data_IF_892302561466
#
_entry.id   IF_892302561466
#
_cell.length_a   1.000
_cell.length_b   1.000
_cell.length_c   1.000
_cell.angle_alpha   90.00
_cell.angle_beta   90.00
_cell.angle_gamma   90.00
#
_symmetry.space_group_name_H-M   'P 1'
#
loop_
_entity.id
_entity.type
_entity.pdbx_description
1 polymer ?
#
# COMPACT_ATOMS: atom_id res chain seq x y z
N UNK A 1 -19.50 41.27 -5.56
CA UNK A 1 -19.73 39.80 -5.79
C UNK A 1 -18.19 39.28 -7.10
N UNK A 2 -17.34 38.32 -6.05
CA UNK A 2 -16.06 38.19 -6.66
C UNK A 2 -16.66 36.50 -6.94
N UNK A 3 -16.53 36.26 -8.63
CA UNK A 3 -16.66 34.92 -9.22
C UNK A 3 -16.28 34.36 -8.49
N UNK A 4 -16.28 32.78 -8.48
CA UNK A 4 -15.93 31.43 -8.10
C UNK A 4 -14.58 31.29 -8.98
N UNK A 5 -13.42 31.08 -8.67
CA UNK A 5 -12.20 31.06 -9.73
C UNK A 5 -12.33 29.15 -9.49
N UNK A 6 -12.63 28.93 -10.77
CA UNK A 6 -12.96 27.33 -11.66
C UNK A 6 -11.17 26.36 -11.19
N UNK A 7 -11.21 26.04 -10.39
CA UNK A 7 -9.44 25.31 -9.87
C UNK A 7 -8.91 24.81 -10.94
N UNK A 8 -9.08 25.06 -12.12
CA UNK A 8 -7.57 24.41 -13.68
C UNK A 8 -6.28 23.83 -12.66
N UNK A 9 -6.86 22.42 -13.00
CA UNK A 9 -5.73 21.57 -12.56
C UNK A 9 -4.46 21.91 -13.06
N UNK A 10 -3.08 22.30 -12.42
CA UNK A 10 -1.70 22.76 -12.67
C UNK A 10 -1.72 21.67 -14.29
N UNK A 11 -0.45 22.22 -15.05
CA UNK A 11 0.03 21.48 -16.18
C UNK A 11 0.63 19.91 -15.39
N UNK A 12 1.11 20.17 -13.96
CA UNK A 12 2.01 19.37 -13.51
C UNK A 12 0.73 18.17 -13.27
N UNK A 13 0.28 19.05 -12.64
CA UNK A 13 -1.10 17.82 -12.02
C UNK A 13 -1.85 16.70 -13.26
N UNK A 14 -2.33 17.57 -14.25
CA UNK A 14 -2.71 16.45 -15.79
C UNK A 14 -1.70 16.17 -16.25
N UNK A 15 -0.40 15.99 -16.01
CA UNK A 15 0.78 15.35 -16.60
C UNK A 15 0.63 14.11 -15.41
N UNK A 16 0.70 14.26 -14.16
CA UNK A 16 0.80 13.41 -13.46
C UNK A 16 -0.05 12.53 -13.15
N UNK A 17 -1.51 12.92 -13.01
CA UNK A 17 -3.07 12.10 -13.12
C UNK A 17 -2.85 11.43 -14.26
N UNK A 18 -2.27 11.83 -15.77
CA UNK A 18 -3.10 11.12 -16.67
C UNK A 18 -1.68 10.09 -16.75
N UNK A 19 -0.49 10.37 -16.21
CA UNK A 19 0.29 8.96 -16.27
C UNK A 19 0.07 8.00 -15.04
N UNK A 20 -0.50 8.81 -14.05
CA UNK A 20 -1.08 7.51 -13.09
C UNK A 20 -1.77 6.62 -13.28
N UNK A 21 -2.80 7.30 -14.50
CA UNK A 21 -4.00 6.32 -14.65
C UNK A 21 -3.32 4.99 -15.78
N UNK A 22 -2.31 5.88 -16.97
CA UNK A 22 -2.18 5.16 -17.95
C UNK A 22 -1.07 4.04 -17.17
N UNK A 23 0.13 4.13 -15.89
CA UNK A 23 1.00 3.87 -15.20
C UNK A 23 0.24 2.17 -14.61
N UNK A 24 -0.99 2.52 -13.87
CA UNK A 24 -1.46 1.77 -12.92
C UNK A 24 -2.14 0.59 -14.22
N UNK A 25 -2.82 1.42 -15.13
CA UNK A 25 -3.53 0.07 -15.90
C UNK A 25 -2.75 -0.93 -16.87
N UNK A 26 -2.14 0.12 -17.60
CA UNK A 26 -1.44 -0.49 -18.57
C UNK A 26 -0.27 -0.92 -18.57
N UNK A 27 0.52 -0.47 -17.19
CA UNK A 27 1.75 -0.97 -16.31
C UNK A 27 2.80 0.18 -17.20
N UNK A 28 4.63 0.54 -16.51
CA UNK A 28 5.03 1.20 -16.58
C UNK A 28 6.06 1.17 -18.22
N UNK A 29 5.97 -0.15 -18.51
CA UNK A 29 6.78 -0.36 -19.37
C UNK A 29 5.90 0.14 -21.07
N UNK A 30 4.80 -0.23 -20.96
CA UNK A 30 3.98 -0.02 -22.00
C UNK A 30 3.27 1.08 -22.30
N UNK A 31 4.04 1.98 -21.16
CA UNK A 31 3.75 3.74 -21.45
C UNK A 31 4.72 4.17 -21.64
N UNK A 32 4.21 5.04 -22.85
CA UNK A 32 5.75 5.88 -23.67
C UNK A 32 5.50 7.75 -23.00
N UNK A 33 6.01 8.37 -23.03
CA UNK A 33 6.28 9.81 -23.02
C UNK A 33 5.05 10.29 -23.80
N UNK A 34 5.25 10.11 -24.60
CA UNK A 34 4.77 10.57 -26.19
C UNK A 34 2.89 10.54 -25.79
N UNK A 35 2.77 9.35 -25.71
CA UNK A 35 1.36 8.43 -24.97
C UNK A 35 0.68 9.54 -23.79
N UNK A 36 1.14 9.56 -22.84
CA UNK A 36 1.35 10.34 -22.03
C UNK A 36 1.22 12.21 -22.61
N UNK A 37 1.90 12.80 -23.22
CA UNK A 37 1.84 14.02 -23.43
C UNK A 37 0.24 14.07 -24.71
N UNK A 38 -0.06 13.05 -25.52
CA UNK A 38 -1.13 12.87 -25.90
C UNK A 38 -2.22 12.86 -25.82
N UNK A 39 -2.40 11.86 -24.59
CA UNK A 39 -3.88 11.85 -23.53
C UNK A 39 -3.46 13.00 -22.13
N UNK A 40 -2.73 13.59 -21.88
CA UNK A 40 -2.69 14.77 -20.80
C UNK A 40 -2.68 16.07 -21.96
N UNK A 41 -2.56 16.36 -23.02
CA UNK A 41 -2.85 17.85 -23.59
C UNK A 41 -1.72 18.40 -23.61
N UNK A 42 -0.91 18.09 -22.89
CA UNK A 42 -0.02 18.83 -22.35
C UNK A 42 1.71 18.94 -23.38
N UNK A 43 2.16 19.79 -24.01
CA UNK A 43 3.38 19.94 -24.98
C UNK A 43 4.39 19.13 -24.30
N UNK A 44 4.90 18.19 -25.08
CA UNK A 44 6.41 17.55 -24.50
C UNK A 44 7.52 18.27 -23.65
N UNK A 45 7.71 19.26 -24.41
CA UNK A 45 8.42 20.14 -23.34
C UNK A 45 8.21 20.84 -22.09
N UNK A 46 7.16 21.18 -22.19
CA UNK A 46 6.31 21.36 -20.91
C UNK A 46 6.54 20.20 -19.66
N UNK A 47 5.88 18.60 -20.52
CA UNK A 47 6.51 17.86 -19.62
C UNK A 47 8.16 17.76 -19.00
N UNK A 48 8.25 18.08 -19.48
CA UNK A 48 10.33 17.71 -19.45
C UNK A 48 10.65 18.46 -18.67
N UNK A 49 9.50 20.15 -18.65
CA UNK A 49 10.47 21.28 -17.52
C UNK A 49 9.47 21.23 -16.03
N UNK A 50 8.29 19.86 -15.82
CA UNK A 50 8.16 19.27 -14.96
C UNK A 50 8.84 18.21 -14.03
N UNK A 51 9.40 17.06 -14.88
CA UNK A 51 9.33 15.88 -15.09
C UNK A 51 10.73 15.62 -15.63
N UNK A 52 11.84 15.96 -14.85
CA UNK A 52 13.23 15.55 -16.17
C UNK A 52 13.29 14.80 -16.67
N UNK A 53 12.69 13.31 -16.52
CA UNK A 53 13.06 12.33 -17.06
C UNK A 53 11.53 11.03 -16.89
N UNK A 54 11.42 10.32 -17.76
CA UNK A 54 10.20 9.03 -17.13
C UNK A 54 10.32 8.50 -15.99
N UNK A 55 11.57 8.42 -15.46
CA UNK A 55 12.05 8.24 -14.32
C UNK A 55 11.30 8.92 -12.84
N UNK A 56 11.79 10.27 -13.10
CA UNK A 56 11.01 10.96 -12.40
C UNK A 56 9.76 10.73 -12.09
N UNK A 57 9.20 10.72 -13.55
CA UNK A 57 7.37 10.67 -13.04
C UNK A 57 6.81 9.67 -13.21
N UNK A 58 7.76 8.23 -13.03
CA UNK A 58 7.37 6.93 -12.25
C UNK A 58 7.62 7.66 -10.91
N UNK A 59 8.69 7.99 -10.48
CA UNK A 59 9.35 8.49 -8.79
C UNK A 59 7.72 9.28 -8.01
N UNK A 60 7.47 10.45 -9.13
CA UNK A 60 6.15 11.45 -8.39
C UNK A 60 4.81 10.37 -8.53
N UNK A 61 4.96 9.76 -9.30
CA UNK A 61 3.34 8.95 -9.05
C UNK A 61 3.22 8.00 -8.37
N UNK A 62 4.47 7.02 -8.27
CA UNK A 62 4.73 6.44 -6.61
C UNK A 62 4.57 6.86 -5.34
N UNK A 63 4.56 8.00 -5.62
CA UNK A 63 4.97 8.94 -4.40
C UNK A 63 3.32 9.33 -4.00
N UNK A 64 2.89 10.27 -5.14
CA UNK A 64 1.17 10.29 -4.93
C UNK A 64 0.54 9.14 -4.50
N UNK A 65 0.64 8.00 -4.86
CA UNK A 65 0.24 6.80 -4.92
C UNK A 65 0.44 6.17 -3.40
N UNK A 66 1.41 6.40 -2.39
CA UNK A 66 1.80 6.43 -1.51
C UNK A 66 1.03 7.21 -0.21
N UNK A 67 0.63 8.19 -0.38
CA UNK A 67 -0.16 9.21 0.18
C UNK A 67 -1.16 9.26 0.50
N UNK A 68 -1.78 8.90 -1.17
CA UNK A 68 -2.94 8.39 -1.13
C UNK A 68 -3.85 6.85 -0.44
N UNK A 69 -2.86 6.07 -0.90
CA UNK A 69 -3.26 4.69 -0.59
C UNK A 69 -2.85 4.32 1.12
N UNK A 70 -1.79 5.06 1.77
CA UNK A 70 -1.58 5.06 3.34
C UNK A 70 -3.04 5.82 4.31
N UNK A 71 -3.09 7.22 3.38
CA UNK A 71 -4.07 7.27 4.05
C UNK A 71 -5.15 6.91 3.99
N UNK A 72 -5.79 6.97 3.07
CA UNK A 72 -6.75 5.42 2.40
C UNK A 72 -6.82 4.36 4.09
N UNK A 73 -6.30 3.62 4.40
CA UNK A 73 -5.87 2.17 4.27
C UNK A 73 -5.94 2.79 6.18
N UNK A 74 -4.80 3.90 6.13
CA UNK A 74 -5.18 4.12 7.76
C UNK A 74 -6.24 4.47 8.65
N UNK A 75 -7.40 5.34 7.22
CA UNK A 75 -9.05 6.01 7.70
C UNK A 75 -9.74 4.67 7.83
N UNK A 76 -9.73 3.64 6.84
CA UNK A 76 -10.63 2.68 6.64
C UNK A 76 -10.62 2.07 8.29
N UNK A 77 -9.45 1.61 8.45
CA UNK A 77 -8.80 0.75 9.70
C UNK A 77 -9.34 1.38 10.97
N UNK A 78 -9.53 2.82 10.90
CA UNK A 78 -9.70 3.68 12.58
C UNK A 78 -11.04 3.42 12.26
N UNK A 79 -11.87 3.75 11.16
CA UNK A 79 -13.03 3.72 10.88
C UNK A 79 -13.86 2.18 11.49
N UNK A 80 -13.13 1.28 11.29
CA UNK A 80 -13.57 -0.13 11.34
C UNK A 80 -13.31 -0.62 12.97
N UNK A 81 -12.79 -0.07 13.62
CA UNK A 81 -12.16 -0.52 14.84
C UNK A 81 -10.92 0.11 16.00
N UNK A 82 -11.20 0.19 17.22
CA UNK A 82 -10.75 1.22 17.64
C UNK A 82 -9.17 0.67 18.72
N UNK A 83 -10.15 -0.89 19.06
CA UNK A 83 -9.21 -2.14 19.79
C UNK A 83 -7.95 -2.05 18.70
N UNK A 84 -6.59 -1.98 19.06
CA UNK A 84 -5.26 -2.12 18.58
C UNK A 84 -5.37 -3.90 17.76
N UNK A 85 -6.17 -4.86 18.50
CA UNK A 85 -6.00 -6.60 17.74
C UNK A 85 -7.00 -6.75 17.03
N UNK A 86 -7.90 -5.53 16.91
CA UNK A 86 -9.20 -5.75 15.86
C UNK A 86 -9.14 -5.04 14.57
N UNK A 87 -8.06 -3.99 15.14
CA UNK A 87 -7.49 -3.09 14.16
C UNK A 87 -6.28 -3.97 13.39
N UNK A 88 -5.68 -4.99 13.68
CA UNK A 88 -4.55 -5.49 12.89
C UNK A 88 -5.59 -6.72 11.30
N UNK A 89 -6.74 -6.82 12.48
CA UNK A 89 -7.41 -7.61 11.61
C UNK A 89 -8.98 -6.61 10.45
N UNK A 90 -8.81 -5.56 10.73
CA UNK A 90 -9.24 -4.77 9.96
C UNK A 90 -8.55 -4.28 8.59
N UNK A 91 -7.64 -4.25 8.80
CA UNK A 91 -6.38 -4.55 7.38
C UNK A 91 -7.20 -5.24 6.10
N UNK A 92 -7.81 -6.57 6.84
CA UNK A 92 -7.68 -7.51 5.64
C UNK A 92 -9.50 -6.93 5.42
N UNK A 93 -10.26 -6.41 6.02
CA UNK A 93 -11.55 -6.11 5.48
C UNK A 93 -11.21 -4.83 4.73
N UNK A 94 -10.18 -3.89 4.90
CA UNK A 94 -9.77 -2.95 4.05
C UNK A 94 -9.40 -3.44 2.52
N UNK A 95 -8.58 -4.36 2.63
CA UNK A 95 -8.18 -5.11 1.95
C UNK A 95 -9.26 -5.28 0.86
N UNK A 96 -10.04 -6.12 1.33
CA UNK A 96 -11.54 -6.57 0.76
C UNK A 96 -12.21 -5.17 -0.39
N UNK A 97 -12.53 -4.08 0.49
CA UNK A 97 -12.94 -3.40 -0.39
C UNK A 97 -11.92 -2.75 -1.44
N UNK A 98 -10.95 -2.66 -1.20
CA UNK A 98 -10.07 -2.12 -2.13
C UNK A 98 -9.97 -3.53 -3.35
N UNK A 99 -10.23 -4.69 -3.10
CA UNK A 99 -10.18 -5.90 -3.98
C UNK A 99 -11.38 -5.54 -4.90
N UNK A 100 -12.35 -5.46 -4.32
CA UNK A 100 -13.98 -4.99 -4.74
C UNK A 100 -14.23 -3.69 -5.48
N UNK A 101 -12.66 -2.87 -6.03
CA UNK A 101 -13.15 -1.47 -6.52
C UNK A 101 -12.95 -2.44 -8.45
N UNK A 102 -13.78 -1.69 -9.13
CA UNK A 102 -13.27 -2.10 -10.67
C UNK A 102 -12.28 -2.03 -11.36
N UNK A 103 -11.61 -0.77 -10.89
CA UNK A 103 -10.20 -0.68 -11.11
C UNK A 103 -9.02 -1.37 -10.58
N UNK A 104 -9.40 -2.41 -9.32
CA UNK A 104 -8.00 -2.87 -8.80
C UNK A 104 -7.25 -3.60 -9.59
N UNK A 105 -5.95 -3.56 -9.76
CA UNK A 105 -5.00 -4.21 -10.49
C UNK A 105 -3.61 -4.54 -9.77
N UNK A 106 -4.24 -5.32 -9.02
CA UNK A 106 -3.00 -5.01 -7.68
C UNK A 106 -2.25 -4.02 -7.43
N UNK A 107 -1.01 -4.44 -6.54
CA UNK A 107 -0.45 -3.05 -5.69
C UNK A 107 0.54 -2.84 -6.87
N UNK A 108 0.78 -1.29 -7.19
CA UNK A 108 1.40 -0.10 -7.85
C UNK A 108 2.51 -0.56 -7.54
N UNK A 109 3.36 -0.57 -6.39
CA UNK A 109 4.41 -0.83 -5.86
C UNK A 109 5.00 -2.45 -6.59
N UNK A 110 4.31 -3.31 -5.64
CA UNK A 110 4.70 -4.79 -6.65
C UNK A 110 5.06 -4.79 -7.85
N UNK A 111 3.82 -4.32 -8.84
CA UNK A 111 3.66 -4.07 -10.12
C UNK A 111 5.40 -3.26 -10.61
N UNK A 112 5.42 -1.92 -9.74
CA UNK A 112 6.51 -1.24 -10.50
C UNK A 112 7.57 -2.32 -10.02
N UNK A 113 7.76 -2.65 -8.90
CA UNK A 113 9.07 -3.49 -8.81
C UNK A 113 9.69 -4.53 -9.87
N UNK A 114 8.51 -5.17 -10.40
CA UNK A 114 8.75 -6.21 -11.55
C UNK A 114 9.27 -5.83 -12.11
N UNK A 115 7.99 -5.03 -12.88
CA UNK A 115 8.85 -3.70 -14.49
C UNK A 115 10.00 -3.14 -13.86
N UNK A 116 10.30 -2.03 -12.94
CA UNK A 116 11.63 -1.72 -13.01
C UNK A 116 13.08 -2.47 -13.21
N UNK A 117 12.67 -3.91 -12.66
CA UNK A 117 14.03 -4.87 -12.26
C UNK A 117 15.10 -4.06 -12.16
N UNK A 118 15.18 -3.02 -11.16
CA UNK A 118 16.83 -2.20 -11.02
C UNK A 118 16.57 -1.85 -10.21
N UNK A 119 17.26 -2.06 -8.73
CA UNK A 119 17.08 -1.61 -7.21
C UNK A 119 17.37 -0.08 -7.24
N UNK A 120 18.64 0.05 -8.30
CA UNK A 120 18.98 1.81 -7.88
C UNK A 120 17.94 2.30 -8.72
N UNK A 121 16.81 2.16 -9.46
CA UNK A 121 15.66 2.91 -10.14
C UNK A 121 14.87 3.85 -8.48
N UNK A 122 14.70 5.22 -8.66
CA UNK A 122 14.09 5.71 -8.17
C UNK A 122 12.39 4.99 -7.17
N UNK A 123 11.54 4.51 -8.65
CA UNK A 123 10.55 3.81 -8.27
C UNK A 123 10.41 2.46 -7.61
N UNK A 124 11.85 2.12 -7.72
CA UNK A 124 12.02 0.87 -6.66
C UNK A 124 12.58 1.50 -5.02
N UNK A 125 13.20 2.46 -5.24
CA UNK A 125 13.27 2.79 -3.83
C UNK A 125 12.13 3.24 -2.94
N UNK A 126 11.16 4.09 -4.45
CA UNK A 126 9.68 4.19 -3.06
C UNK A 126 8.85 3.11 -3.39
N UNK A 127 8.85 2.32 -4.06
CA UNK A 127 8.32 0.50 -3.43
C UNK A 127 9.25 0.47 -2.42
N UNK A 128 10.08 0.15 -2.09
CA UNK A 128 10.37 -0.59 -0.73
C UNK A 128 10.13 0.88 0.43
N UNK A 129 10.31 1.94 0.14
CA UNK A 129 9.68 2.62 1.45
C UNK A 129 8.04 2.79 1.62
N UNK A 130 7.43 2.71 0.44
CA UNK A 130 5.88 2.13 0.94
C UNK A 130 5.66 0.88 1.60
N UNK A 131 6.93 -0.40 1.42
CA UNK A 131 6.61 -1.55 2.32
C UNK A 131 7.14 -1.40 3.34
N UNK A 132 7.70 -0.85 3.60
CA UNK A 132 8.56 -0.14 5.10
C UNK A 132 7.85 0.73 5.97
N UNK A 133 6.76 1.64 5.53
CA UNK A 133 5.89 2.16 6.20
C UNK A 133 4.36 1.68 6.39
N UNK A 134 4.29 0.15 5.88
CA UNK A 134 3.06 -0.51 6.18
C UNK A 134 3.56 -1.74 7.12
N UNK A 135 5.20 -1.58 6.75
CA UNK A 135 5.28 -2.97 8.21
C UNK A 135 5.29 -1.65 9.57
N UNK A 136 6.05 -0.86 9.43
CA UNK A 136 5.75 0.44 10.55
C UNK A 136 4.29 0.07 11.24
N UNK A 137 3.36 0.55 10.38
CA UNK A 137 2.33 0.52 10.74
C UNK A 137 1.60 -0.49 11.45
N UNK A 138 1.59 -1.84 10.86
CA UNK A 138 1.69 -3.34 11.14
C UNK A 138 2.03 -3.12 12.86
N UNK A 139 3.83 -2.80 13.02
CA UNK A 139 3.97 -3.25 13.63
C UNK A 139 3.80 -2.34 15.28
N UNK A 140 3.47 -1.08 15.11
CA UNK A 140 2.73 -0.02 15.71
C UNK A 140 0.98 -0.62 15.99
N UNK A 141 0.44 -1.05 15.71
CA UNK A 141 -0.66 -1.84 15.96
C UNK A 141 -0.39 -3.02 17.01
N UNK A 142 0.78 -3.77 16.33
CA UNK A 142 0.86 -4.96 17.60
C UNK A 142 1.37 -4.38 18.63
N UNK A 143 2.72 -3.73 18.57
CA UNK A 143 2.87 -2.98 19.99
C UNK A 143 1.60 -2.74 21.30
N UNK A 144 0.62 -1.83 20.57
CA UNK A 144 -0.54 -1.23 20.89
C UNK A 144 -1.84 -2.30 21.78
N UNK A 145 -1.50 -3.39 20.65
CA UNK A 145 -2.07 -4.81 21.48
C UNK A 145 -1.61 -5.61 22.35
N UNK A 146 -0.09 -5.24 22.89
CA UNK A 146 0.70 -5.72 23.68
C UNK A 146 0.71 -7.33 23.06
N UNK A 147 1.07 -7.46 22.33
CA UNK A 147 1.50 -8.66 21.33
C UNK A 147 2.79 -9.32 22.04
N UNK A 148 3.25 -10.37 22.10
CA UNK A 148 4.69 -10.74 22.90
C UNK A 148 5.60 -10.79 21.96
N UNK A 149 5.39 -10.64 20.98
CA UNK A 149 6.27 -10.28 19.45
C UNK A 149 5.87 -9.42 18.36
N UNK A 150 6.17 -8.14 18.82
CA UNK A 150 5.24 -7.33 17.53
C UNK A 150 6.01 -7.50 16.31
N UNK A 151 7.33 -7.38 16.51
CA UNK A 151 8.11 -7.41 15.06
C UNK A 151 7.93 -8.46 14.28
N UNK A 152 7.14 -10.03 14.98
CA UNK A 152 7.66 -10.60 14.41
C UNK A 152 6.11 -11.14 13.73
N UNK A 153 4.74 -10.63 14.61
CA UNK A 153 3.57 -10.74 13.86
C UNK A 153 3.48 -10.00 12.72
N UNK A 154 4.40 -8.33 12.55
CA UNK A 154 4.02 -7.30 11.88
C UNK A 154 4.71 -7.83 10.30
N UNK A 155 5.95 -8.61 10.54
CA UNK A 155 6.85 -9.56 9.07
C UNK A 155 5.71 -10.22 8.64
N UNK A 156 5.56 -11.23 9.70
CA UNK A 156 3.55 -12.41 9.01
C UNK A 156 3.05 -11.64 8.26
N UNK A 157 1.86 -10.77 8.91
CA UNK A 157 0.76 -10.17 8.48
C UNK A 157 1.40 -9.09 7.29
N UNK A 158 2.76 -8.64 6.63
CA UNK A 158 2.74 -8.36 5.83
C UNK A 158 2.80 -8.49 4.66
N UNK A 159 3.82 -10.19 4.82
CA UNK A 159 3.63 -11.44 3.83
C UNK A 159 2.49 -11.40 3.52
N UNK A 160 1.30 -11.53 4.14
CA UNK A 160 -0.07 -12.01 4.50
C UNK A 160 -0.87 -11.18 3.11
N UNK A 161 -0.57 -9.66 4.11
CA UNK A 161 -1.09 -8.55 3.00
C UNK A 161 -0.82 -8.80 1.69
N UNK A 162 0.32 -8.60 1.17
CA UNK A 162 1.23 -8.99 0.01
C UNK A 162 0.89 -10.12 -0.74
N UNK A 163 1.02 -11.44 -0.11
CA UNK A 163 0.16 -12.64 -0.95
C UNK A 163 -1.00 -12.24 -1.52
N UNK A 164 -2.33 -11.69 -0.15
CA UNK A 164 -3.63 -11.25 -0.88
C UNK A 164 -3.80 -10.56 -1.57
N UNK A 165 -2.71 -9.24 -1.72
CA UNK A 165 -3.49 -8.90 -3.09
C UNK A 165 -2.57 -9.17 -4.13
N UNK A 166 -1.67 -10.04 -4.20
CA UNK A 166 -1.27 -10.64 -5.35
C UNK A 166 -2.22 -11.80 -6.22
N UNK A 167 -2.56 -12.69 -5.05
CA UNK A 167 -3.72 -13.21 -5.46
C UNK A 167 -4.70 -13.11 -5.57
N UNK A 168 -5.43 -11.91 -4.94
CA UNK A 168 -6.95 -11.22 -5.30
C UNK A 168 -6.33 -11.12 -7.37
N UNK A 169 -5.31 -10.11 -7.38
CA UNK A 169 -5.34 -10.15 -8.60
C UNK A 169 -5.46 -10.83 -9.83
N UNK A 170 -4.61 -12.10 -9.49
CA UNK A 170 -4.44 -13.03 -10.35
C UNK A 170 -5.52 -14.04 -9.77
N UNK A 171 -6.41 -13.85 -9.32
CA UNK A 171 -8.00 -14.52 -9.78
C UNK A 171 -8.96 -13.88 -9.74
N UNK A 172 -8.99 -12.57 -9.63
CA UNK A 172 -10.13 -11.66 -9.96
C UNK A 172 -11.07 -11.75 -8.46
N UNK A 173 -10.80 -12.27 -7.56
CA UNK A 173 -11.27 -12.62 -6.73
C UNK A 173 -11.22 -11.96 -5.02
N UNK A 174 -11.99 -11.23 -4.61
CA UNK A 174 -12.23 -11.13 -3.66
C UNK A 174 -11.83 -12.01 -2.03
N UNK A 175 -12.43 -12.91 -2.47
CA UNK A 175 -12.59 -13.69 -1.02
C UNK A 175 -11.09 -13.98 -0.50
N UNK A 176 -9.60 -13.94 -1.18
CA UNK A 176 -8.67 -14.05 -0.35
C UNK A 176 -8.35 -13.37 0.43
N UNK A 177 -8.82 -12.15 0.95
CA UNK A 177 -8.74 -11.04 1.35
C UNK A 177 -9.41 -11.61 3.04
N UNK A 178 -10.53 -12.68 2.74
CA UNK A 178 -11.32 -13.28 3.59
C UNK A 178 -10.55 -14.37 4.35
N UNK A 179 -9.90 -15.00 3.52
CA UNK A 179 -9.06 -15.92 3.92
C UNK A 179 -7.96 -15.59 4.48
N UNK A 180 -6.99 -14.49 4.13
CA UNK A 180 -5.96 -14.01 4.54
C UNK A 180 -6.21 -13.27 6.23
N UNK A 181 -7.70 -13.06 6.31
CA UNK A 181 -7.92 -12.47 7.85
C UNK A 181 -8.20 -13.55 8.53
N UNK A 182 -8.50 -14.50 8.66
CA UNK A 182 -8.34 -15.94 9.06
C UNK A 182 -7.30 -16.59 9.85
N UNK A 183 -6.60 -16.14 9.11
CA UNK A 183 -5.08 -16.76 9.00
C UNK A 183 -4.12 -15.72 10.27
N UNK A 184 -4.53 -14.49 10.13
CA UNK A 184 -4.07 -13.37 10.73
C UNK A 184 -4.73 -13.67 12.30
N UNK A 185 -6.16 -14.03 12.18
CA UNK A 185 -6.46 -14.22 13.31
C UNK A 185 -5.80 -15.65 14.39
N UNK A 186 -5.71 -16.27 13.83
CA UNK A 186 -4.99 -17.64 14.50
C UNK A 186 -3.07 -16.68 14.84
N UNK A 187 -2.56 -16.32 14.04
CA UNK A 187 -1.01 -15.84 13.97
C UNK A 187 -1.57 -14.55 15.73
N UNK A 188 -2.21 -13.90 15.62
CA UNK A 188 -2.68 -13.12 16.92
C UNK A 188 -2.92 -13.63 17.83
N UNK A 189 -4.50 -15.00 17.78
CA UNK A 189 -4.23 -15.68 19.03
C UNK A 189 -3.11 -16.21 19.78
N UNK A 190 -1.82 -16.68 18.53
CA UNK A 190 -1.34 -17.79 19.23
C UNK A 190 -0.10 -16.19 19.83
N UNK A 191 0.11 -15.39 19.02
CA UNK A 191 1.11 -14.65 19.80
C UNK A 191 0.51 -13.87 20.85
N UNK A 192 -0.72 -13.61 21.46
CA UNK A 192 -0.98 -12.92 22.36
C UNK A 192 -1.26 -14.03 23.89
N UNK A 193 -0.77 -15.70 23.45
CA UNK A 193 -0.86 -16.79 24.24
C UNK A 193 0.32 -16.57 24.47
N UNK A 194 1.69 -16.66 24.07
CA UNK A 194 3.15 -16.33 24.27
C UNK A 194 3.11 -15.48 25.70
N UNK A 195 3.10 -15.01 25.69
CA UNK A 195 3.06 -13.59 26.97
C UNK A 195 2.71 -14.13 28.13
N UNK A 196 1.59 -15.45 28.30
CA UNK A 196 0.97 -16.07 29.31
C UNK A 196 1.94 -16.89 29.75
N UNK A 197 2.49 -17.97 28.72
CA UNK A 197 3.25 -19.05 29.48
C UNK A 197 4.78 -18.75 29.50
N UNK A 198 5.43 -17.49 28.94
CA UNK A 198 6.81 -16.98 29.79
C UNK A 198 6.51 -16.72 31.02
N UNK A 199 5.72 -15.70 31.27
CA UNK A 199 5.16 -15.65 32.76
C UNK A 199 5.24 -16.32 33.77
N UNK A 200 3.96 -17.63 33.46
CA UNK A 200 4.14 -18.99 34.51
C UNK A 200 5.29 -19.83 34.49
N UNK A 201 6.61 -19.85 33.67
CA UNK A 201 7.90 -20.38 33.47
C UNK A 201 8.62 -19.58 34.83
N UNK A 202 8.56 -18.41 34.72
CA UNK A 202 9.46 -17.58 35.59
C UNK A 202 9.11 -17.57 37.16
N UNK A 203 7.30 -17.63 37.18
CA UNK A 203 7.09 -18.19 38.34
C UNK A 203 7.51 -19.56 39.41
N UNK A 204 7.18 -20.12 38.69
CA UNK A 204 7.86 -21.69 38.79
C UNK A 204 9.50 -22.08 39.16
N UNK A 205 10.36 -21.19 38.61
CA UNK A 205 11.78 -21.06 39.14
C UNK A 205 12.02 -20.40 40.22
N UNK A 206 11.06 -19.24 40.66
CA UNK A 206 11.67 -18.81 42.43
C UNK A 206 10.55 -19.05 43.23
N UNK A 207 10.18 -20.46 43.42
CA UNK A 207 9.77 -21.24 44.51
C UNK A 207 10.42 -22.48 45.02
#
# INVERSE_FOLDING_TARGET
MTKPKTNRKSVRDRILSTASGLFYREGIRNVGIDRIVAESGVAKMSLYNHFKSKDALIEAWLRQQDEQWCEWLKTTIEQRASNPSQQLLAIFDALREWFESPDFRGCAFINASVELANADHPGHRVALEHQQSIYRYIKSLAQAAEVSSPEQLARQLLLLVQGAIVVAMMEGSWSTASQAKKVAAALIQTASKSGVVETVLTAQLEC
#
